data_IF_856182654208
#
_entry.id   IF_856182654208
#
_cell.length_a   1.000
_cell.length_b   1.000
_cell.length_c   1.000
_cell.angle_alpha   90.00
_cell.angle_beta   90.00
_cell.angle_gamma   90.00
#
_symmetry.space_group_name_H-M   'P 1'
#
loop_
_entity.id
_entity.type
_entity.pdbx_description
1 polymer ?
#
# COMPACT_ATOMS: atom_id res chain seq x y z
N UNK A 1 -0.72 -23.24 -1.61
CA UNK A 1 0.37 -23.47 -2.04
C UNK A 1 1.48 -23.66 -1.30
N UNK A 2 2.13 -25.12 -0.67
CA UNK A 2 3.42 -24.47 0.38
C UNK A 2 4.26 -23.59 -0.29
N UNK A 3 4.47 -22.55 0.78
CA UNK A 3 5.75 -21.92 1.14
C UNK A 3 6.90 -22.58 0.91
N UNK A 4 7.87 -22.79 0.35
CA UNK A 4 8.91 -22.83 0.75
C UNK A 4 9.81 -21.77 1.08
N UNK A 5 10.27 -21.84 2.66
CA UNK A 5 10.70 -20.57 3.39
C UNK A 5 12.24 -21.31 3.93
N UNK A 6 13.18 -20.70 2.68
CA UNK A 6 14.20 -21.24 3.15
C UNK A 6 15.50 -20.18 3.73
N UNK A 7 14.97 -18.44 4.29
CA UNK A 7 15.12 -17.78 5.16
C UNK A 7 14.27 -17.67 6.51
N UNK A 8 13.79 -18.64 6.50
CA UNK A 8 13.00 -18.89 8.26
C UNK A 8 12.21 -17.45 8.14
N UNK A 9 11.45 -17.13 7.47
CA UNK A 9 10.81 -15.50 7.34
C UNK A 9 9.82 -15.98 8.92
N UNK A 10 9.93 -14.73 9.55
CA UNK A 10 9.48 -14.39 11.22
C UNK A 10 8.70 -13.22 10.33
N UNK A 11 7.93 -12.80 11.47
CA UNK A 11 7.41 -11.44 11.11
C UNK A 11 8.61 -10.08 11.39
N UNK A 12 9.57 -10.36 11.83
CA UNK A 12 10.76 -8.80 11.98
C UNK A 12 11.41 -8.98 10.79
N UNK A 13 11.63 -10.11 9.93
CA UNK A 13 12.31 -10.06 8.55
C UNK A 13 10.98 -9.60 7.44
N UNK A 14 9.63 -9.90 7.73
CA UNK A 14 8.61 -9.30 6.95
C UNK A 14 8.77 -8.04 6.67
N UNK A 15 8.56 -7.71 7.95
CA UNK A 15 8.59 -6.49 8.31
C UNK A 15 9.70 -5.61 7.15
N UNK A 16 10.80 -5.71 7.93
CA UNK A 16 12.30 -5.60 7.18
C UNK A 16 12.01 -5.68 5.26
N UNK A 17 11.29 -6.80 5.02
CA UNK A 17 11.16 -7.24 3.56
C UNK A 17 10.05 -5.91 2.96
N UNK A 18 9.00 -5.72 3.91
CA UNK A 18 8.36 -4.40 3.19
C UNK A 18 9.00 -3.55 3.11
N UNK A 19 9.77 -3.43 4.37
CA UNK A 19 10.29 -1.62 4.43
C UNK A 19 11.73 -1.36 3.15
N UNK A 20 11.93 -2.65 2.49
CA UNK A 20 13.21 -2.35 1.36
C UNK A 20 12.62 -2.29 -0.12
N UNK A 21 11.33 -2.17 -0.02
CA UNK A 21 10.51 -2.06 -1.09
C UNK A 21 10.06 -0.71 -1.66
N UNK A 22 10.30 -0.20 -3.00
CA UNK A 22 9.85 0.66 -3.54
C UNK A 22 8.58 1.51 -3.38
N UNK A 23 7.88 0.78 -2.08
CA UNK A 23 6.54 1.23 -2.28
C UNK A 23 6.48 1.46 -0.69
N UNK A 24 5.05 2.20 -0.52
CA UNK A 24 4.84 2.34 1.14
C UNK A 24 3.24 1.36 1.17
N UNK A 25 3.76 0.15 2.26
CA UNK A 25 2.92 -0.33 2.63
C UNK A 25 1.84 -0.26 3.73
N UNK A 26 0.64 -0.76 3.90
CA UNK A 26 0.16 -0.20 4.78
C UNK A 26 -1.77 -1.41 5.21
N UNK A 27 -1.45 -1.85 6.36
CA UNK A 27 -2.55 -2.85 6.21
C UNK A 27 -3.88 -2.33 7.22
N UNK A 28 -5.03 -2.41 7.07
CA UNK A 28 -6.39 -1.84 8.11
C UNK A 28 -6.84 -3.42 7.76
N UNK A 29 -7.59 -3.53 9.12
CA UNK A 29 -8.76 -3.73 9.49
C UNK A 29 -10.15 -4.02 8.66
N UNK A 30 -10.84 -4.52 9.38
CA UNK A 30 -12.10 -4.56 8.81
C UNK A 30 -12.73 -3.01 9.21
N UNK A 31 -12.47 -2.56 10.31
CA UNK A 31 -13.09 -1.56 11.00
C UNK A 31 -12.45 -0.09 11.00
N UNK A 32 -11.50 -0.55 9.54
CA UNK A 32 -10.43 0.77 9.01
C UNK A 32 -9.55 1.06 9.96
N UNK A 33 -9.26 0.93 10.50
CA UNK A 33 -7.94 0.92 11.70
C UNK A 33 -6.73 0.54 11.31
N UNK A 34 -5.72 1.14 11.16
CA UNK A 34 -4.47 1.02 10.77
C UNK A 34 -3.51 0.27 11.61
N UNK A 35 -3.48 -1.08 10.98
CA UNK A 35 -2.47 -2.21 11.75
C UNK A 35 -1.39 -1.91 11.63
N UNK A 36 -0.63 -1.55 10.70
CA UNK A 36 0.96 -1.82 10.14
C UNK A 36 1.20 -0.86 9.15
N UNK A 37 1.85 -0.39 9.42
CA UNK A 37 2.38 0.47 8.11
C UNK A 37 4.32 0.29 8.06
N UNK A 38 4.99 0.08 6.93
CA UNK A 38 6.40 -0.34 6.63
C UNK A 38 7.03 1.04 7.16
N UNK A 39 8.23 1.17 7.58
CA UNK A 39 9.10 2.06 8.23
C UNK A 39 9.41 3.41 6.92
N UNK A 40 9.16 3.37 5.23
CA UNK A 40 9.31 3.94 4.48
C UNK A 40 8.39 4.76 3.77
N UNK A 41 7.22 4.48 4.83
CA UNK A 41 6.04 4.99 4.12
C UNK A 41 5.64 6.50 4.70
N UNK A 42 6.09 7.35 5.67
CA UNK A 42 6.07 8.02 5.99
C UNK A 42 6.52 9.36 4.53
N UNK A 43 7.27 8.51 3.98
CA UNK A 43 8.15 9.08 2.41
C UNK A 43 6.86 9.37 1.48
N UNK A 44 5.95 8.69 1.40
CA UNK A 44 4.65 9.05 0.75
C UNK A 44 3.17 9.02 1.13
N UNK A 45 3.00 8.37 2.43
CA UNK A 45 1.79 9.08 3.05
C UNK A 45 2.29 9.43 4.47
N UNK A 46 1.10 10.47 5.24
CA UNK A 46 1.23 10.55 6.24
C UNK A 46 0.97 9.52 7.56
N UNK A 47 2.40 8.65 7.81
CA UNK A 47 2.14 7.45 8.69
C UNK A 47 3.19 8.08 9.78
N UNK A 48 2.59 7.88 10.93
CA UNK A 48 3.30 7.93 12.59
C UNK A 48 2.52 6.68 12.93
N UNK A 49 3.45 6.48 14.29
CA UNK A 49 3.27 5.93 15.48
C UNK A 49 1.66 5.93 16.59
N UNK A 50 1.82 7.24 16.34
CA UNK A 50 0.27 7.51 17.25
C UNK A 50 -0.91 7.43 16.40
N UNK A 51 -1.09 6.68 15.05
CA UNK A 51 -1.98 6.29 14.02
C UNK A 51 -2.70 4.91 14.14
N UNK A 52 -1.55 4.08 14.71
CA UNK A 52 -1.57 2.34 14.90
C UNK A 52 -2.79 2.37 15.87
N UNK A 53 -3.67 1.54 15.32
CA UNK A 53 -5.03 1.74 15.80
C UNK A 53 -6.02 2.03 16.29
N UNK A 54 -5.58 3.49 14.96
CA UNK A 54 -6.74 4.25 15.04
C UNK A 54 -7.09 3.81 13.89
N UNK A 55 -8.68 4.57 13.55
CA UNK A 55 -9.26 4.09 12.59
C UNK A 55 -8.82 5.45 11.41
N UNK A 56 -8.47 5.20 9.72
CA UNK A 56 -8.34 5.74 9.32
C UNK A 56 -9.29 7.12 8.84
N UNK A 57 -10.31 6.93 9.28
CA UNK A 57 -11.77 7.62 8.31
C UNK A 57 -11.25 9.44 9.58
N UNK A 58 -10.41 9.22 10.69
CA UNK A 58 -10.35 10.39 11.38
C UNK A 58 -9.03 11.70 10.75
N UNK A 59 -8.52 10.71 9.79
CA UNK A 59 -6.85 10.98 9.17
C UNK A 59 -8.10 12.01 8.03
N UNK A 60 -8.91 11.94 7.36
CA UNK A 60 -9.40 12.50 6.19
C UNK A 60 -10.58 13.68 6.35
N UNK A 61 -10.27 15.07 6.29
CA UNK A 61 -11.27 16.17 6.43
C UNK A 61 -12.67 15.87 5.51
N UNK A 62 -12.49 14.93 4.25
CA UNK A 62 -13.80 15.24 3.38
C UNK A 62 -14.40 13.91 3.20
N UNK A 63 -16.15 14.19 3.91
CA UNK A 63 -16.91 13.17 4.21
C UNK A 63 -16.60 12.28 2.87
N UNK A 64 -16.85 12.61 1.69
CA UNK A 64 -16.22 11.89 0.65
C UNK A 64 -15.49 11.35 0.56
N UNK A 65 -14.54 11.03 0.88
CA UNK A 65 -13.34 9.96 1.44
C UNK A 65 -13.61 8.78 2.07
N UNK A 66 -14.40 9.38 3.30
CA UNK A 66 -14.76 8.08 4.32
C UNK A 66 -15.82 7.36 3.68
N UNK A 67 -16.75 7.87 2.62
CA UNK A 67 -17.85 6.99 2.46
C UNK A 67 -17.09 6.20 0.96
N UNK A 68 -15.87 6.88 0.14
CA UNK A 68 -15.03 6.12 -0.54
C UNK A 68 -14.29 4.79 0.12
N UNK A 69 -13.96 4.70 1.55
CA UNK A 69 -12.97 3.88 2.40
C UNK A 69 -14.56 2.69 2.81
N UNK A 70 -15.77 3.14 2.94
CA UNK A 70 -16.89 2.53 3.73
C UNK A 70 -17.00 1.15 2.56
N UNK A 71 -17.60 2.15 1.29
CA UNK A 71 -17.76 1.37 0.54
C UNK A 71 -16.78 0.10 -0.15
N UNK A 72 -15.56 0.57 -0.38
CA UNK A 72 -14.10 -0.38 -0.56
C UNK A 72 -14.66 -1.58 0.18
N UNK A 73 -14.43 -0.76 1.93
CA UNK A 73 -14.31 -2.13 2.82
C UNK A 73 -15.60 -3.41 2.93
N UNK A 74 -17.10 -2.66 2.35
CA UNK A 74 -18.51 -2.88 2.78
C UNK A 74 -18.18 -4.15 1.22
N UNK A 75 -17.74 -3.36 -0.03
CA UNK A 75 -17.25 -4.36 -1.29
C UNK A 75 -16.72 -5.66 -1.08
N UNK A 76 -15.23 -5.45 -0.67
CA UNK A 76 -14.51 -6.57 -0.06
C UNK A 76 -15.22 -7.60 0.98
N UNK A 77 -15.72 -7.20 1.75
CA UNK A 77 -16.87 -8.27 2.79
C UNK A 77 -17.64 -8.47 1.97
N UNK A 78 -18.45 -8.32 1.46
CA UNK A 78 -19.41 -8.46 0.22
C UNK A 78 -18.75 -9.79 -0.96
N UNK A 79 -17.32 -9.87 -0.80
CA UNK A 79 -16.71 -10.77 -1.54
C UNK A 79 -16.21 -9.98 -2.88
N UNK A 80 -16.12 -9.24 -2.99
CA UNK A 80 -15.18 -8.66 -4.62
C UNK A 80 -13.55 -8.74 -3.72
N UNK A 81 -13.17 -9.31 -4.68
CA UNK A 81 -11.75 -9.82 -5.06
C UNK A 81 -10.79 -8.26 -6.00
N UNK A 82 -11.50 -7.46 -6.82
CA UNK A 82 -10.95 -6.65 -7.61
C UNK A 82 -10.05 -5.61 -7.05
N UNK A 83 -9.17 -5.27 -6.98
CA UNK A 83 -7.97 -4.18 -6.34
C UNK A 83 -8.76 -2.79 -6.66
N UNK A 84 -8.53 -1.83 -5.86
CA UNK A 84 -9.28 -0.09 -6.12
C UNK A 84 -7.86 0.70 -5.98
N UNK A 85 -7.60 1.15 -7.66
CA UNK A 85 -6.82 2.07 -7.42
C UNK A 85 -7.29 3.34 -7.91
N UNK A 86 -6.36 3.91 -7.62
CA UNK A 86 -6.64 5.13 -7.81
C UNK A 86 -5.33 6.64 -7.73
N UNK A 87 -5.32 7.89 -8.63
CA UNK A 87 -4.36 8.88 -8.33
C UNK A 87 -4.30 9.53 -7.43
N UNK A 88 -3.58 10.17 -6.46
CA UNK A 88 -3.86 10.95 -5.33
C UNK A 88 -2.95 12.21 -5.46
N UNK A 89 -2.86 13.64 -5.25
CA UNK A 89 -1.67 14.84 -5.09
C UNK A 89 -2.02 14.95 -3.48
N UNK A 90 -1.80 14.46 -2.75
CA UNK A 90 -2.29 15.00 -1.72
C UNK A 90 -0.55 15.75 -0.77
N UNK A 91 0.41 15.54 -1.31
CA UNK A 91 1.60 16.16 -0.80
C UNK A 91 2.33 17.02 -2.42
N UNK A 92 1.56 17.50 -3.40
CA UNK A 92 2.00 17.84 -4.33
C UNK A 92 2.79 16.90 -5.40
N UNK A 93 2.78 15.28 -4.72
CA UNK A 93 3.52 14.90 -5.76
C UNK A 93 2.39 13.72 -6.12
N UNK A 94 2.09 13.03 -7.69
CA UNK A 94 1.05 12.11 -7.86
C UNK A 94 1.76 10.61 -7.39
N UNK A 95 1.12 10.06 -6.16
CA UNK A 95 1.05 8.94 -6.06
C UNK A 95 -0.09 7.51 -6.42
N UNK A 96 0.11 6.80 -6.87
CA UNK A 96 -0.35 5.79 -7.46
C UNK A 96 -1.09 4.93 -5.59
N UNK A 97 -2.20 5.02 -5.49
CA UNK A 97 -3.24 4.19 -4.35
C UNK A 97 -3.54 3.47 -4.70
N UNK A 98 -3.23 1.76 -4.54
CA UNK A 98 -3.94 0.31 -4.58
C UNK A 98 -4.45 -0.08 -3.15
N UNK A 99 -5.48 -0.57 -3.12
CA UNK A 99 -5.78 -1.29 -2.00
C UNK A 99 -6.24 -2.33 -2.41
N UNK A 100 -5.79 -3.90 -1.81
CA UNK A 100 -6.55 -4.76 -1.94
C UNK A 100 -6.79 -5.70 -1.00
N UNK A 101 -8.22 -6.64 -0.68
CA UNK A 101 -8.77 -7.67 0.74
C UNK A 101 -7.38 -8.45 0.57
N UNK A 102 -7.27 -7.95 1.94
CA UNK A 102 -6.18 -9.21 2.45
C UNK A 102 -6.78 -10.51 3.04
N UNK A 103 -6.85 -11.48 2.74
CA UNK A 103 -7.37 -12.83 2.49
C UNK A 103 -5.87 -13.71 3.22
N UNK A 104 -6.65 -14.42 4.22
CA UNK A 104 -6.05 -15.26 4.63
C UNK A 104 -6.80 -16.92 4.86
N UNK A 105 -6.31 -17.86 4.53
CA UNK A 105 -6.85 -19.37 4.42
C UNK A 105 -8.97 -19.09 3.88
N UNK A 106 -8.30 -18.04 2.94
CA UNK A 106 -10.15 -17.89 2.22
C UNK A 106 -10.81 -16.79 2.91
N UNK A 107 -10.79 -16.06 4.15
CA UNK A 107 -11.19 -15.33 4.94
C UNK A 107 -10.54 -14.03 5.04
N UNK A 108 -11.40 -13.30 4.63
CA UNK A 108 -10.83 -11.55 4.78
C UNK A 108 -10.83 -11.11 6.05
N UNK A 109 -9.79 -11.05 6.21
CA UNK A 109 -8.92 -10.46 7.70
C UNK A 109 -8.73 -8.88 7.63
N UNK A 110 -9.06 -8.04 6.12
CA UNK A 110 -8.35 -6.76 6.36
C UNK A 110 -8.29 -5.91 4.75
N UNK A 111 -7.59 -4.73 5.20
CA UNK A 111 -6.88 -4.74 3.30
C UNK A 111 -5.72 -3.87 3.40
N UNK A 112 -4.97 -4.56 2.34
CA UNK A 112 -3.21 -4.36 2.35
C UNK A 112 -3.53 -2.76 1.36
N UNK A 113 -3.30 -1.97 1.42
CA UNK A 113 -2.80 -0.48 0.54
C UNK A 113 -1.50 -0.76 0.29
N UNK A 114 -1.31 -0.55 -0.63
CA UNK A 114 0.34 0.08 -1.60
C UNK A 114 0.02 1.28 -2.03
N UNK A 115 1.31 2.19 -1.43
CA UNK A 115 1.46 3.09 -2.31
C UNK A 115 2.75 3.38 -3.13
N UNK A 116 2.60 3.76 -4.45
CA UNK A 116 4.09 4.68 -5.47
C UNK A 116 3.90 5.28 -5.63
N UNK A 117 5.23 6.02 -5.83
CA UNK A 117 5.46 7.02 -6.76
C UNK A 117 4.91 7.12 -8.14
N UNK A 118 3.87 8.00 -8.82
CA UNK A 118 4.12 7.80 -10.24
C UNK A 118 5.16 8.66 -10.71
N UNK A 119 5.54 8.04 -11.78
CA UNK A 119 7.52 8.21 -12.32
C UNK A 119 6.69 9.34 -13.04
N UNK A 120 7.33 10.45 -12.95
CA UNK A 120 7.17 11.41 -14.11
C UNK A 120 7.58 11.45 -15.54
N UNK A 121 6.64 11.55 -16.56
CA UNK A 121 6.78 11.23 -17.85
C UNK A 121 8.98 11.90 -17.92
N UNK A 122 9.34 13.17 -16.91
CA UNK A 122 10.84 13.41 -17.14
C UNK A 122 11.61 11.74 -17.12
N UNK A 123 11.19 11.27 -15.35
CA UNK A 123 11.99 10.18 -15.58
C UNK A 123 12.30 8.97 -16.01
N UNK A 124 10.79 8.63 -16.67
CA UNK A 124 10.38 7.48 -17.84
C UNK A 124 11.43 8.31 -19.12
N UNK A 125 11.18 8.79 -19.43
CA UNK A 125 12.64 9.74 -20.13
C UNK A 125 14.03 9.57 -19.79
N UNK A 126 14.43 9.73 -18.89
CA UNK A 126 15.64 9.63 -18.08
C UNK A 126 16.45 8.36 -18.25
N UNK A 127 15.22 7.19 -17.56
CA UNK A 127 16.01 5.83 -17.47
C UNK A 127 15.28 5.00 -18.69
N UNK A 128 15.06 5.67 -19.99
CA UNK A 128 15.06 5.16 -21.29
C UNK A 128 15.90 5.24 -21.91
N UNK A 129 16.80 6.69 -21.43
CA UNK A 129 18.23 7.51 -21.92
C UNK A 129 19.44 6.25 -21.21
N UNK A 130 19.24 5.81 -19.94
CA UNK A 130 20.13 5.13 -19.63
C UNK A 130 20.00 3.59 -19.86
N UNK A 131 18.71 3.14 -20.08
CA UNK A 131 18.47 1.94 -20.56
C UNK A 131 19.67 1.26 -22.21
N UNK A 132 19.49 2.62 -22.79
CA UNK A 132 20.25 2.30 -24.74
C UNK A 132 21.58 2.68 -24.68
N UNK A 133 22.18 2.66 -22.84
CA UNK A 133 23.48 2.64 -23.64
C UNK A 133 24.46 1.55 -22.68
N UNK A 134 24.10 0.28 -22.61
CA UNK A 134 24.60 -0.71 -21.58
C UNK A 134 24.66 -2.36 -22.18
N UNK A 135 25.51 -2.43 -23.25
CA UNK A 135 25.34 -3.63 -23.30
C UNK A 135 26.82 -4.50 -22.86
N UNK A 136 26.11 -5.67 -21.89
CA UNK A 136 27.66 -6.16 -20.96
C UNK A 136 27.12 -5.71 -19.61
N UNK A 137 27.00 -6.95 -18.74
CA UNK A 137 27.65 -8.20 -18.97
C UNK A 137 25.96 -9.13 -18.31
#
# INVERSE_FOLDING_TARGET
MPIHDPFGLDLEKLSSLLDQLPAAVSILDLDANLVYYSENAPNFVNRKPEFLGQDIRNCHKLQSSNEKIDAMIEGFKAGSREPVSYIANPYGEDLRITIVPFIVDGTLIGCIQHVVKKESELEKRVRGFKGSSGRGF
#
